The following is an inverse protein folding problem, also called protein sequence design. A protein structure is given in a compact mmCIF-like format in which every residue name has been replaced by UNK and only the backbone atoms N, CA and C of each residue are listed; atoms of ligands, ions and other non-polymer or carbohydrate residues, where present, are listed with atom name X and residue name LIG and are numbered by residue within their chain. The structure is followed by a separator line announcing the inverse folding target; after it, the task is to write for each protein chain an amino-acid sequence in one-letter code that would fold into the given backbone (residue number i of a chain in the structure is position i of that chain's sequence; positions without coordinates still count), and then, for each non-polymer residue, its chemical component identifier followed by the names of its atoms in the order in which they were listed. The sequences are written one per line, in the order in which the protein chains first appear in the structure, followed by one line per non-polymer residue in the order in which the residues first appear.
data_IF_252747728646
#
_entry.id   IF_252747728646
#
_cell.length_a   1.000
_cell.length_b   1.000
_cell.length_c   1.000
_cell.angle_alpha   90.00
_cell.angle_beta   90.00
_cell.angle_gamma   90.00
#
_symmetry.space_group_name_H-M   'P 1'
#
loop_
_entity.id
_entity.type
_entity.pdbx_description
1 polymer ?
#
# COMPACT_ATOMS: atom_id res chain seq x y z
N UNK A 1 4.46 -13.35 -27.50
CA UNK A 1 3.35 -14.05 -26.80
C UNK A 1 2.46 -12.87 -25.96
N UNK A 2 1.06 -13.12 -26.72
CA UNK A 2 0.13 -11.81 -26.24
C UNK A 2 0.08 -12.10 -24.81
N UNK A 3 -0.12 -10.40 -24.18
CA UNK A 3 -0.35 -10.87 -22.23
C UNK A 3 -2.07 -12.04 -22.30
N UNK A 4 -2.97 -11.44 -22.97
CA UNK A 4 -4.22 -11.92 -23.22
C UNK A 4 -4.33 -13.34 -23.25
N UNK A 5 -3.39 -14.12 -23.98
CA UNK A 5 -3.21 -15.26 -24.12
C UNK A 5 -2.91 -15.92 -22.89
N UNK A 6 -2.25 -15.42 -22.15
CA UNK A 6 -1.12 -15.96 -21.03
C UNK A 6 -2.40 -15.82 -19.39
N UNK A 7 -3.80 -14.65 -19.54
CA UNK A 7 -4.14 -14.37 -19.04
C UNK A 7 -5.44 -15.03 -18.80
N UNK A 8 -5.92 -15.32 -19.98
CA UNK A 8 -6.96 -16.38 -20.41
C UNK A 8 -6.46 -17.58 -20.10
N UNK A 9 -5.36 -18.18 -19.69
CA UNK A 9 -4.79 -19.37 -19.28
C UNK A 9 -5.33 -19.46 -17.86
N UNK A 10 -5.06 -18.40 -16.73
CA UNK A 10 -5.08 -18.38 -15.37
C UNK A 10 -6.68 -19.20 -15.23
N UNK A 11 -6.36 -20.13 -14.67
CA UNK A 11 -7.31 -21.13 -13.29
C UNK A 11 -7.55 -20.09 -12.26
N UNK A 12 -8.04 -19.65 -11.64
CA UNK A 12 -8.25 -18.64 -10.09
C UNK A 12 -9.14 -19.83 -9.12
N UNK A 13 -8.78 -21.22 -9.68
CA UNK A 13 -8.51 -21.72 -8.35
C UNK A 13 -7.94 -21.84 -7.16
N UNK A 14 -6.96 -20.98 -7.23
CA UNK A 14 -6.03 -20.68 -5.91
C UNK A 14 -6.58 -19.36 -5.16
N UNK A 15 -6.91 -19.59 -4.01
CA UNK A 15 -6.80 -18.41 -2.85
C UNK A 15 -5.75 -17.32 -2.21
N UNK A 16 -5.60 -16.57 -2.72
CA UNK A 16 -4.06 -15.58 -1.68
C UNK A 16 -4.87 -14.89 -0.67
N UNK A 17 -3.88 -15.10 0.28
CA UNK A 17 -4.34 -13.84 1.21
C UNK A 17 -2.78 -13.06 1.58
N UNK A 18 -3.15 -11.62 1.59
CA UNK A 18 -2.52 -10.46 1.38
C UNK A 18 -2.26 -9.78 2.79
N UNK A 19 -1.01 -9.96 3.36
CA UNK A 19 -1.14 -8.74 4.41
C UNK A 19 -0.07 -7.94 3.95
N UNK A 20 -0.17 -6.96 4.88
CA UNK A 20 0.53 -5.72 4.36
C UNK A 20 0.40 -4.50 4.67
N UNK A 21 1.09 -3.84 5.02
CA UNK A 21 0.68 -2.24 5.04
C UNK A 21 0.15 -1.40 3.15
N UNK A 22 -0.54 -0.23 3.36
CA UNK A 22 -1.19 0.63 2.87
C UNK A 22 -0.76 1.91 3.36
N UNK A 23 0.09 2.78 2.77
CA UNK A 23 1.09 3.96 3.08
C UNK A 23 0.63 4.97 2.13
N UNK A 24 0.43 6.11 2.25
CA UNK A 24 0.75 7.31 1.95
C UNK A 24 1.91 7.94 1.50
N UNK A 25 2.23 7.96 -0.29
CA UNK A 25 3.71 8.41 -0.62
C UNK A 25 3.41 10.03 -1.28
N UNK A 26 3.96 10.55 -0.60
CA UNK A 26 3.78 12.23 -1.32
C UNK A 26 5.27 12.41 -1.60
N UNK A 27 4.90 12.72 -3.16
CA UNK A 27 5.97 13.20 -3.74
C UNK A 27 6.57 14.39 -3.97
N UNK A 28 7.53 14.47 -3.74
CA UNK A 28 8.09 16.51 -4.04
C UNK A 28 9.50 15.98 -5.03
N UNK A 29 9.79 16.54 -6.04
CA UNK A 29 10.66 16.88 -7.01
C UNK A 29 11.96 17.45 -6.04
N UNK A 30 13.04 17.81 -6.03
CA UNK A 30 13.98 18.13 -5.65
C UNK A 30 14.98 18.55 -6.91
N UNK A 31 15.84 19.49 -6.51
CA UNK A 31 16.90 19.45 -7.37
C UNK A 31 18.42 18.89 -6.88
N UNK A 32 18.03 18.60 -5.68
CA UNK A 32 19.06 18.26 -4.86
C UNK A 32 18.35 17.35 -3.36
N UNK A 33 19.38 16.49 -2.70
CA UNK A 33 18.67 16.44 -1.33
C UNK A 33 19.25 17.34 -0.51
N UNK A 34 18.94 17.73 0.37
CA UNK A 34 19.43 19.06 1.20
C UNK A 34 20.73 18.75 2.74
N UNK A 35 21.37 19.31 2.87
CA UNK A 35 22.49 18.94 3.53
C UNK A 35 21.85 19.61 5.04
N UNK A 36 22.80 19.03 5.96
CA UNK A 36 22.10 19.53 7.12
C UNK A 36 22.12 20.92 7.56
N UNK A 37 21.22 21.27 8.22
CA UNK A 37 20.97 22.75 8.23
C UNK A 37 20.68 23.95 7.32
N UNK A 38 20.53 23.39 5.96
CA UNK A 38 19.92 23.61 4.85
C UNK A 38 18.52 23.55 4.46
N UNK A 39 17.81 24.79 3.99
CA UNK A 39 16.42 25.13 3.25
C UNK A 39 16.62 25.25 2.06
N UNK A 40 15.43 24.01 1.21
CA UNK A 40 15.77 24.08 -0.47
C UNK A 40 13.90 23.96 -0.70
N UNK A 41 13.80 24.79 -1.53
CA UNK A 41 12.56 24.85 -2.27
C UNK A 41 12.35 22.93 -2.80
N UNK A 42 11.14 22.55 -2.97
CA UNK A 42 11.12 21.58 -3.87
C UNK A 42 9.27 21.53 -4.04
N UNK A 43 9.13 21.22 -5.41
CA UNK A 43 7.94 21.31 -6.28
C UNK A 43 6.99 19.79 -5.60
N UNK A 44 5.77 20.20 -4.79
CA UNK A 44 4.90 18.95 -4.72
C UNK A 44 4.10 18.18 -5.93
N UNK A 45 4.16 17.19 -6.05
CA UNK A 45 3.60 16.48 -7.21
C UNK A 45 2.82 15.24 -7.22
N UNK A 46 2.25 15.34 -6.03
CA UNK A 46 0.92 14.71 -5.22
C UNK A 46 1.19 13.75 -4.78
N UNK A 47 -0.04 12.83 -3.91
CA UNK A 47 -0.04 11.86 -3.21
C UNK A 47 -0.67 10.64 -3.81
N UNK A 48 0.20 9.58 -3.80
CA UNK A 48 -0.71 8.31 -3.65
C UNK A 48 -0.52 7.18 -2.67
N UNK A 49 -1.80 6.33 -3.01
CA UNK A 49 -1.48 5.45 -1.83
C UNK A 49 -0.22 4.02 -2.64
N UNK A 50 0.20 3.67 -1.42
CA UNK A 50 1.09 2.90 -2.01
C UNK A 50 1.68 1.52 -1.13
N UNK A 51 2.58 1.19 -1.33
CA UNK A 51 2.78 -0.28 -0.14
C UNK A 51 2.94 -1.57 -1.39
N UNK A 52 4.27 -2.28 -0.91
CA UNK A 52 4.07 -3.49 -1.73
C UNK A 52 3.08 -4.53 -1.78
N UNK A 53 2.15 -4.56 -0.38
CA UNK A 53 1.38 -5.66 -0.31
C UNK A 53 -0.01 -5.09 -1.01
N UNK A 54 0.05 -3.72 -1.23
CA UNK A 54 -1.26 -3.15 -1.69
C UNK A 54 -0.80 -3.06 -3.43
N UNK A 55 0.31 -2.91 -3.92
CA UNK A 55 0.38 -3.08 -5.23
C UNK A 55 0.13 -4.36 -5.63
N UNK A 56 0.47 -5.48 -5.00
CA UNK A 56 0.05 -6.56 -5.01
C UNK A 56 -1.57 -7.11 -5.12
N UNK A 57 -2.19 -6.51 -4.38
CA UNK A 57 -3.70 -6.57 -4.34
C UNK A 57 -4.42 -5.33 -5.38
N UNK A 58 -3.77 -4.26 -5.53
CA UNK A 58 -4.21 -3.63 -6.56
C UNK A 58 -4.15 -4.77 -8.24
N UNK A 59 -3.05 -5.15 -8.57
CA UNK A 59 -3.02 -6.06 -9.41
C UNK A 59 -4.06 -7.32 -9.70
N UNK A 60 -4.23 -8.47 -8.73
CA UNK A 60 -4.83 -9.13 -8.31
C UNK A 60 -6.27 -8.84 -8.64
N UNK A 61 -6.48 -7.81 -7.97
CA UNK A 61 -7.95 -6.98 -8.28
C UNK A 61 -8.04 -6.99 -10.22
N UNK A 62 -7.41 -5.69 -10.57
CA UNK A 62 -7.39 -5.66 -11.63
C UNK A 62 -7.38 -7.07 -12.85
N UNK A 63 -7.00 -8.23 -12.04
CA UNK A 63 -6.73 -9.38 -13.41
C UNK A 63 -8.14 -10.19 -12.99
N UNK A 64 -9.15 -9.66 -11.78
CA UNK A 64 -9.68 -10.41 -11.36
C UNK A 64 -10.08 -11.86 -10.88
N UNK A 65 -8.50 -11.70 -10.08
CA UNK A 65 -7.71 -12.94 -9.89
C UNK A 65 -8.31 -12.79 -7.87
N UNK A 66 -8.78 -14.00 -6.82
CA UNK A 66 -9.51 -14.30 -5.76
C UNK A 66 -8.75 -13.77 -4.83
N UNK A 67 -8.18 -13.02 -4.36
CA UNK A 67 -7.19 -12.55 -3.11
C UNK A 67 -8.88 -12.19 -1.62
N UNK A 68 -7.55 -12.21 -0.67
CA UNK A 68 -8.20 -11.80 0.64
C UNK A 68 -7.19 -11.08 0.81
N UNK A 69 -7.77 -9.85 1.34
CA UNK A 69 -6.43 -8.38 1.87
C UNK A 69 -6.65 -8.53 3.26
N UNK A 70 -5.66 -8.00 3.60
CA UNK A 70 -5.53 -7.48 5.23
C UNK A 70 -4.64 -6.42 5.34
N UNK A 71 -5.29 -5.10 5.11
CA UNK A 71 -5.07 -3.99 5.25
C UNK A 71 -5.50 -3.00 6.93
N UNK A 72 -4.24 -3.14 7.67
CA UNK A 72 -4.87 -2.47 8.99
C UNK A 72 -5.15 -0.49 8.59
N UNK A 73 -6.30 0.07 8.42
CA UNK A 73 -6.10 1.13 8.42
C UNK A 73 -6.55 2.52 9.92
N UNK A 74 -6.25 3.33 9.56
CA UNK A 74 -6.67 3.55 10.96
C UNK A 74 -7.65 5.12 10.83
N UNK A 75 -7.76 5.68 11.79
CA UNK A 75 -8.24 7.39 11.79
C UNK A 75 -6.93 8.29 11.68
N UNK A 76 -7.56 9.30 10.91
CA UNK A 76 -6.47 10.27 10.68
C UNK A 76 -6.70 10.72 9.13
N UNK A 77 -5.82 11.87 8.55
CA UNK A 77 -5.75 12.36 7.14
C UNK A 77 -4.85 11.29 6.39
N UNK A 78 -4.00 10.51 6.95
CA UNK A 78 -3.76 9.81 6.10
C UNK A 78 -4.28 8.36 5.64
N UNK A 79 -5.16 7.61 7.29
CA UNK A 79 -5.97 6.84 6.92
C UNK A 79 -7.11 6.87 6.27
N UNK A 80 -7.24 8.43 5.80
CA UNK A 80 -8.82 8.51 5.03
C UNK A 80 -8.62 8.72 3.51
N UNK A 81 -7.11 9.52 3.54
CA UNK A 81 -6.75 9.10 1.87
C UNK A 81 -6.51 7.22 1.26
N UNK A 82 -6.13 6.65 2.25
CA UNK A 82 -6.06 5.22 2.35
C UNK A 82 -7.43 4.77 2.28
N UNK A 83 -8.54 5.27 2.81
CA UNK A 83 -9.86 4.49 2.61
C UNK A 83 -10.28 5.05 1.22
N UNK A 84 -10.31 6.38 0.72
CA UNK A 84 -10.81 6.28 -0.33
C UNK A 84 -10.04 5.59 -1.24
N UNK A 85 -8.79 5.55 -1.50
CA UNK A 85 -8.13 4.46 -2.48
C UNK A 85 -8.49 3.22 -3.00
N UNK A 86 -8.85 2.48 -1.46
CA UNK A 86 -9.48 1.16 -1.78
C UNK A 86 -11.04 1.08 -2.10
N UNK A 87 -11.76 2.11 -1.40
CA UNK A 87 -12.88 1.99 -2.48
C UNK A 87 -13.17 2.21 -3.63
N UNK A 88 -11.95 3.06 -4.37
CA UNK A 88 -11.83 3.21 -5.79
C UNK A 88 -11.60 2.45 -6.42
N UNK A 89 -10.46 1.30 -5.71
CA UNK A 89 -10.01 0.20 -6.71
C UNK A 89 -10.79 -1.20 -6.06
N UNK A 90 -12.01 -1.06 -5.08
CA UNK A 90 -13.05 -2.45 -4.55
C UNK A 90 -11.79 -3.11 -3.42
N UNK A 91 -11.09 -2.90 -3.20
CA UNK A 91 -10.33 -3.44 -2.49
C UNK A 91 -11.35 -3.53 -0.66
N UNK A 92 -11.06 -4.66 0.02
CA UNK A 92 -11.65 -4.74 1.06
C UNK A 92 -10.79 -4.04 2.24
N UNK A 93 -11.56 -3.13 3.03
CA UNK A 93 -10.95 -2.68 4.55
C UNK A 93 -11.35 -4.06 5.45
N UNK A 94 -9.83 -4.35 5.81
CA UNK A 94 -10.17 -5.97 6.21
C UNK A 94 -10.02 -5.14 8.17
N UNK A 95 -9.56 -4.06 8.54
CA UNK A 95 -9.70 -3.68 10.15
C UNK A 95 -9.78 -2.26 10.07
N UNK A 96 -10.56 -1.73 10.88
CA UNK A 96 -10.31 -0.07 11.05
C UNK A 96 -10.14 0.05 12.73
N UNK A 97 -8.74 0.75 12.66
CA UNK A 97 -8.77 0.62 14.47
C UNK A 97 -8.17 2.44 14.85
N UNK A 98 -8.77 2.69 15.91
CA UNK A 98 -8.76 3.77 16.41
C UNK A 98 -7.54 4.08 17.53
N UNK A 99 -6.60 3.22 16.59
CA UNK A 99 -5.20 3.63 16.99
C UNK A 99 -4.48 4.34 16.63
N UNK A 100 -4.24 5.10 15.58
CA UNK A 100 -3.95 6.32 15.60
C UNK A 100 -3.69 5.97 13.33
N UNK A 101 -2.63 7.20 12.89
CA UNK A 101 -3.21 7.20 11.36
C UNK A 101 -2.12 6.30 10.88
N UNK A 102 -2.70 6.19 9.19
CA UNK A 102 -1.58 5.49 8.91
C UNK A 102 -0.67 5.95 8.16
N UNK A 103 1.04 5.31 8.21
CA UNK A 103 2.09 5.56 7.71
C UNK A 103 1.96 6.27 6.50
N UNK A 104 3.19 6.91 5.95
CA UNK A 104 3.30 8.00 5.18
C UNK A 104 4.80 8.34 5.01
N UNK A 105 5.18 8.62 3.26
CA UNK A 105 6.18 8.56 3.11
C UNK A 105 6.55 9.94 2.15
N UNK A 106 7.64 10.91 3.17
CA UNK A 106 8.29 11.76 1.50
C UNK A 106 8.96 11.11 0.55
N UNK A 107 8.84 11.35 -0.31
CA UNK A 107 9.67 10.60 -1.89
C UNK A 107 10.42 12.09 -2.19
N UNK A 108 11.68 12.33 -2.31
CA UNK A 108 12.21 13.20 -2.52
C UNK A 108 12.69 12.85 -4.29
N UNK A 109 12.43 13.12 -5.23
CA UNK A 109 12.63 12.79 -6.48
C UNK A 109 13.49 13.69 -7.08
N UNK A 110 14.94 13.59 -7.08
CA UNK A 110 16.55 14.25 -8.13
C UNK A 110 15.60 14.49 -9.59
N UNK A 111 17.01 15.40 -10.41
CA UNK A 111 16.57 15.21 -12.17
C UNK A 111 17.16 14.17 -12.37
N UNK A 112 17.92 12.85 -12.11
CA UNK A 112 18.09 12.14 -12.51
C UNK A 112 17.22 10.40 -12.45
N UNK A 113 16.25 10.98 -11.44
CA UNK A 113 15.07 9.58 -11.34
C UNK A 113 15.28 9.26 -9.97
N UNK A 114 16.58 9.39 -9.26
CA UNK A 114 16.72 8.51 -7.75
C UNK A 114 15.93 9.30 -6.76
N UNK A 115 15.56 8.42 -6.06
CA UNK A 115 14.17 8.63 -5.14
C UNK A 115 14.65 8.61 -3.63
N UNK A 116 15.19 9.27 -2.94
CA UNK A 116 15.11 8.96 -1.41
C UNK A 116 14.11 9.10 -0.62
N UNK A 117 13.67 8.49 0.13
CA UNK A 117 12.41 8.26 1.53
C UNK A 117 12.91 8.75 2.33
N UNK A 118 11.84 9.64 2.99
CA UNK A 118 11.67 9.56 4.75
C UNK A 118 10.56 8.64 4.94
N UNK A 119 10.47 8.23 5.85
CA UNK A 119 9.49 7.42 6.47
C UNK A 119 8.32 7.85 7.43
N UNK A 120 7.87 7.70 8.03
CA UNK A 120 6.78 8.01 9.33
C UNK A 120 6.04 7.08 9.19
N UNK A 121 5.83 5.92 10.05
CA UNK A 121 5.44 4.69 10.43
C UNK A 121 4.27 4.68 10.74
N UNK A 122 3.22 4.12 10.66
CA UNK A 122 2.00 4.21 11.08
C UNK A 122 1.61 3.29 11.58
N UNK A 123 0.38 2.81 11.99
CA UNK A 123 -0.15 1.95 12.51
C UNK A 123 -0.57 0.26 12.33
N UNK A 124 0.14 0.20 10.71
CA UNK A 124 0.53 -0.97 9.81
C UNK A 124 1.73 -1.59 10.47
N UNK A 125 2.60 -0.76 11.40
CA UNK A 125 4.06 -1.25 11.75
C UNK A 125 3.49 -1.88 12.84
N UNK A 126 2.56 -1.44 13.78
CA UNK A 126 2.00 -2.08 15.31
C UNK A 126 1.11 -3.05 15.12
N UNK A 127 0.94 -4.02 13.89
CA UNK A 127 -0.21 -5.37 14.08
C UNK A 127 -0.19 -6.27 15.32
N UNK A 128 -1.15 -6.25 16.11
CA UNK A 128 -1.33 -7.34 17.16
C UNK A 128 -1.99 -7.87 16.47
N UNK A 129 -1.57 -9.23 17.74
CA UNK A 129 -2.49 -10.59 17.59
C UNK A 129 -3.83 -11.08 16.98
N UNK A 130 -4.79 -10.01 18.06
CA UNK A 130 -5.93 -10.34 18.12
C UNK A 130 -6.54 -9.82 16.97
N UNK A 131 -5.77 -9.12 15.91
CA UNK A 131 -6.60 -8.86 14.55
C UNK A 131 -6.69 -9.75 13.77
N UNK A 132 -6.24 -10.82 13.98
CA UNK A 132 -6.02 -12.28 13.17
C UNK A 132 -7.14 -13.26 13.38
N UNK A 133 -7.52 -13.12 15.11
CA UNK A 133 -8.10 -14.07 15.28
C UNK A 133 -9.28 -14.86 14.36
N UNK A 134 -9.86 -14.15 13.58
CA UNK A 134 -11.07 -14.31 13.42
C UNK A 134 -10.97 -14.87 11.62
N UNK A 135 -9.98 -15.00 11.17
CA UNK A 135 -8.93 -15.99 9.81
C UNK A 135 -8.83 -17.34 10.25
N UNK A 136 -9.68 -17.99 9.27
CA UNK A 136 -9.11 -19.44 9.08
C UNK A 136 -8.49 -19.60 7.73
N UNK A 137 -7.13 -19.74 8.17
CA UNK A 137 -5.73 -19.51 6.84
C UNK A 137 -5.94 -20.67 6.80
N UNK A 138 -6.63 -22.06 7.06
CA UNK A 138 -6.30 -23.10 6.31
C UNK A 138 -7.05 -22.85 4.87
N UNK A 139 -7.92 -21.52 4.65
CA UNK A 139 -8.69 -21.14 3.63
C UNK A 139 -8.32 -20.96 2.22
N UNK A 140 -6.57 -20.55 2.49
CA UNK A 140 -5.99 -20.09 1.95
C UNK A 140 -4.40 -21.20 0.74
N UNK A 141 -4.13 -20.89 -0.25
CA UNK A 141 -3.38 -21.62 -0.91
C UNK A 141 -1.90 -21.13 -0.82
N UNK A 142 -1.97 -19.40 -0.81
CA UNK A 142 -0.71 -18.66 -1.08
C UNK A 142 -0.88 -17.32 -0.11
N UNK A 143 0.37 -16.97 0.59
CA UNK A 143 0.29 -16.17 1.20
C UNK A 143 1.41 -15.04 0.85
N UNK A 144 0.92 -13.88 1.17
CA UNK A 144 1.92 -12.66 0.65
C UNK A 144 1.86 -11.83 1.88
N UNK A 145 3.43 -11.56 2.60
CA UNK A 145 3.58 -10.75 3.96
C UNK A 145 4.51 -9.67 3.71
#
# INVERSE_FOLDING_TARGET
MQLDGILSGLNPKHKVFILGSAVVDLVLSVNRLPKSGEDISAAFQGGKVGGCAFNVADVLTKLDLPCSTYFPVGEGMFAQIVKQEFIKRSIAISQVCNCGDNGWNLSLVEPDGERTFITMSGLECRMQKQWFDKYSFSDFDYFYL
#
